data_IF_947492903508
#
_entry.id   IF_947492903508
#
_cell.length_a   1.000
_cell.length_b   1.000
_cell.length_c   1.000
_cell.angle_alpha   90.00
_cell.angle_beta   90.00
_cell.angle_gamma   90.00
#
_symmetry.space_group_name_H-M   'P 1'
#
loop_
_entity.id
_entity.type
_entity.pdbx_description
1 polymer ?
#
# COMPACT_ATOMS: atom_id res chain seq x y z
N UNK A 1 -16.18 2.38 -11.75
CA UNK A 1 -15.22 2.74 -11.58
C UNK A 1 -14.70 2.65 -9.78
N UNK A 2 -13.74 1.86 -9.62
CA UNK A 2 -13.38 2.10 -8.35
C UNK A 2 -12.28 2.80 -8.39
N UNK A 3 -12.72 3.48 -7.17
CA UNK A 3 -12.61 4.64 -7.45
C UNK A 3 -11.21 5.21 -6.51
N UNK A 4 -9.91 5.21 -6.62
CA UNK A 4 -8.41 4.55 -6.54
C UNK A 4 -8.29 5.64 -5.16
N UNK A 5 -8.87 6.44 -4.72
CA UNK A 5 -9.23 7.47 -3.30
C UNK A 5 -9.00 6.49 -2.15
N UNK A 6 -10.08 5.45 -2.56
CA UNK A 6 -10.04 3.83 -1.21
C UNK A 6 -9.26 3.30 -1.35
N UNK A 7 -8.26 3.12 -1.73
CA UNK A 7 -6.82 2.50 -1.80
C UNK A 7 -5.68 3.78 -0.63
N UNK A 8 -5.81 4.80 -1.36
CA UNK A 8 -4.68 5.99 -0.37
C UNK A 8 -5.63 5.73 1.20
N UNK A 9 -6.95 5.84 0.82
CA UNK A 9 -7.85 5.83 2.44
C UNK A 9 -7.21 5.10 3.29
N UNK A 10 -7.28 3.51 2.90
CA UNK A 10 -6.96 2.65 3.44
C UNK A 10 -5.24 2.46 4.55
N UNK A 11 -4.29 3.39 3.36
CA UNK A 11 -3.00 3.54 3.25
C UNK A 11 -2.92 4.44 4.93
N UNK A 12 -4.22 5.53 4.86
CA UNK A 12 -4.23 7.07 5.23
C UNK A 12 -3.94 6.23 6.78
N UNK A 13 -5.58 5.50 6.95
CA UNK A 13 -5.77 4.85 7.95
C UNK A 13 -4.78 3.97 8.76
N UNK A 14 -3.86 3.56 8.25
CA UNK A 14 -3.07 2.55 8.76
C UNK A 14 -1.32 3.53 8.64
N UNK A 15 -1.84 4.96 8.82
CA UNK A 15 -0.69 6.05 9.01
C UNK A 15 0.46 6.16 8.21
N UNK A 16 0.00 5.61 6.90
CA UNK A 16 0.57 5.73 5.73
C UNK A 16 0.43 6.65 5.08
N UNK A 17 1.34 7.59 4.08
CA UNK A 17 1.10 8.53 3.19
C UNK A 17 1.65 7.72 1.45
N UNK A 18 0.66 7.55 0.89
CA UNK A 18 1.08 7.55 -0.17
C UNK A 18 1.95 8.60 -1.21
N UNK A 19 3.02 7.97 -1.78
CA UNK A 19 3.77 9.07 -2.18
C UNK A 19 3.82 8.58 -3.94
N UNK A 20 4.58 7.44 -4.12
CA UNK A 20 3.97 7.40 -5.64
C UNK A 20 2.84 5.54 -5.54
N UNK A 21 3.02 5.42 -6.90
CA UNK A 21 2.79 3.74 -7.50
C UNK A 21 3.10 3.88 -8.76
N UNK A 22 4.00 2.65 -8.73
CA UNK A 22 4.83 2.17 -9.71
C UNK A 22 3.52 0.83 -10.53
N UNK A 23 3.40 1.14 -11.84
CA UNK A 23 2.50 0.20 -12.51
C UNK A 23 3.38 -1.19 -13.51
N UNK A 24 3.78 -2.53 -12.80
CA UNK A 24 4.45 -3.21 -13.26
C UNK A 24 3.69 -4.31 -14.63
N UNK A 25 4.02 -4.88 -14.72
CA UNK A 25 3.30 -5.73 -16.14
C UNK A 25 2.13 -6.83 -15.25
N UNK A 26 2.45 -7.00 -14.28
CA UNK A 26 1.74 -8.30 -13.38
C UNK A 26 1.31 -8.18 -11.85
N UNK A 27 2.16 -6.39 -11.55
CA UNK A 27 1.75 -5.97 -10.21
C UNK A 27 1.64 -4.66 -10.14
N UNK A 28 1.27 -3.89 -8.71
CA UNK A 28 2.03 -2.57 -8.57
C UNK A 28 2.72 -2.69 -7.54
N UNK A 29 3.60 -1.62 -7.23
CA UNK A 29 4.39 -1.20 -5.89
C UNK A 29 4.09 0.52 -5.74
N UNK A 30 3.76 0.02 -4.83
CA UNK A 30 3.55 1.59 -3.45
C UNK A 30 4.47 1.82 -2.50
N UNK A 31 5.24 3.37 -3.18
CA UNK A 31 6.02 4.18 -2.70
C UNK A 31 5.05 4.70 -1.05
N UNK A 32 5.63 4.64 -0.36
CA UNK A 32 4.61 4.87 1.08
C UNK A 32 5.32 5.62 2.17
N UNK A 33 4.89 6.61 3.22
CA UNK A 33 5.91 7.43 3.98
C UNK A 33 4.97 6.68 5.12
N UNK A 34 6.16 6.26 6.27
CA UNK A 34 5.06 6.21 7.62
C UNK A 34 5.37 7.37 8.00
N UNK A 35 4.10 7.77 8.29
CA UNK A 35 3.48 8.71 9.41
C UNK A 35 4.41 9.84 10.63
N UNK A 36 4.57 8.65 11.20
CA UNK A 36 5.43 8.35 12.55
C UNK A 36 6.45 8.98 12.52
N UNK A 37 7.56 7.73 12.32
CA UNK A 37 8.83 7.36 11.45
C UNK A 37 9.53 8.50 10.97
N UNK A 38 8.77 8.86 9.62
CA UNK A 38 9.13 9.49 8.71
C UNK A 38 9.84 8.74 7.98
N UNK A 39 9.93 7.17 7.43
CA UNK A 39 10.62 6.72 6.94
C UNK A 39 9.94 6.28 5.59
N UNK A 40 10.64 5.97 4.63
CA UNK A 40 10.29 5.40 3.13
C UNK A 40 10.07 3.94 3.08
N UNK A 41 8.62 3.08 2.73
CA UNK A 41 8.45 1.87 2.26
C UNK A 41 8.41 1.64 1.21
N UNK A 42 8.39 0.77 0.24
CA UNK A 42 7.98 0.11 -0.77
C UNK A 42 7.31 -1.24 -0.55
N UNK A 43 6.11 -1.15 -0.70
CA UNK A 43 5.17 -2.18 -1.05
C UNK A 43 5.14 -2.74 -2.38
N UNK A 44 5.61 -4.05 -2.38
CA UNK A 44 4.83 -4.78 -3.49
C UNK A 44 3.74 -6.04 -3.37
N UNK A 45 2.46 -5.33 -4.11
CA UNK A 45 1.52 -5.80 -4.00
C UNK A 45 2.21 -7.15 -4.88
N UNK A 46 0.76 -8.40 -4.76
CA UNK A 46 1.11 -9.46 -5.79
C UNK A 46 0.48 -9.45 -7.21
N UNK A 47 -0.69 -8.84 -6.91
CA UNK A 47 -1.01 -8.11 -8.38
C UNK A 47 -1.73 -6.46 -8.67
N UNK A 48 -1.92 -6.23 -9.75
CA UNK A 48 -2.53 -4.76 -9.57
C UNK A 48 -3.43 -4.61 -8.29
N UNK A 49 -3.54 -3.36 -8.06
CA UNK A 49 -4.17 -2.58 -6.32
C UNK A 49 -5.52 -3.08 -7.31
N UNK A 50 -6.16 -2.51 -8.31
CA UNK A 50 -7.45 -2.59 -8.58
C UNK A 50 -7.97 -3.79 -8.65
N UNK A 51 -7.59 -4.92 -8.77
CA UNK A 51 -8.10 -6.12 -8.82
C UNK A 51 -7.87 -7.14 -6.93
N UNK A 52 -7.39 -6.28 -6.42
CA UNK A 52 -7.78 -6.61 -4.89
C UNK A 52 -8.43 -5.86 -4.02
N UNK A 53 -9.48 -6.88 -3.63
CA UNK A 53 -10.39 -6.18 -2.54
C UNK A 53 -9.89 -5.46 -1.76
N UNK A 54 -10.30 -4.36 -0.97
CA UNK A 54 -9.96 -3.16 -0.24
C UNK A 54 -9.19 -3.97 1.31
N UNK A 55 -10.14 -4.74 1.75
CA UNK A 55 -10.10 -5.90 2.88
C UNK A 55 -8.70 -6.68 2.62
N UNK A 56 -8.16 -7.31 1.44
CA UNK A 56 -7.50 -7.93 1.10
C UNK A 56 -6.11 -6.98 1.44
N UNK A 57 -6.31 -6.26 0.47
CA UNK A 57 -5.57 -5.02 0.56
C UNK A 57 -4.64 -4.72 2.05
N UNK A 58 -5.41 -4.21 2.68
CA UNK A 58 -5.07 -3.52 3.86
C UNK A 58 -4.56 -4.99 4.79
N UNK A 59 -4.82 -5.98 4.45
CA UNK A 59 -4.24 -7.20 5.20
C UNK A 59 -2.67 -7.17 4.58
N UNK A 60 -2.59 -7.23 3.64
CA UNK A 60 -1.41 -7.21 3.12
C UNK A 60 -0.30 -6.31 3.19
N UNK A 61 -0.89 -5.08 3.11
CA UNK A 61 -0.02 -3.71 4.21
C UNK A 61 0.25 -4.42 5.43
N UNK A 62 -0.57 -4.49 6.01
CA UNK A 62 -0.25 -5.14 7.61
C UNK A 62 0.67 -5.83 7.52
N UNK A 63 1.04 -7.19 7.00
CA UNK A 63 1.65 -7.87 6.97
C UNK A 63 3.57 -7.28 6.37
N UNK A 64 3.22 -6.50 5.21
CA UNK A 64 4.09 -5.70 4.95
C UNK A 64 5.00 -5.17 6.03
N UNK A 65 3.99 -4.09 7.09
CA UNK A 65 4.75 -3.46 7.74
C UNK A 65 5.33 -4.15 9.09
N UNK A 66 4.77 -5.35 9.50
CA UNK A 66 5.12 -6.20 10.27
C UNK A 66 6.50 -7.03 10.24
N UNK A 67 6.59 -7.45 8.41
CA UNK A 67 7.81 -7.82 8.04
C UNK A 67 9.07 -7.06 8.20
N UNK A 68 8.81 -5.58 8.01
CA UNK A 68 9.74 -4.49 8.38
C UNK A 68 10.33 -4.10 9.09
N UNK A 69 9.31 -4.17 10.68
CA UNK A 69 9.39 -3.65 11.70
C UNK A 69 10.22 -4.81 12.75
N UNK A 70 10.01 -6.00 12.22
CA UNK A 70 10.75 -7.05 12.66
C UNK A 70 12.04 -7.64 12.09
#
# INVERSE_FOLDING_TARGET
>A
MVKLWKYSEVLRELGLEQLDVYRFKDHDEIRVRDRESGRVLLIKLPRHRESIPLEEFRKIVIEKLKSIKG
#
